data_IF_893016368916
#
_entry.id   IF_893016368916
#
_cell.length_a   1.000
_cell.length_b   1.000
_cell.length_c   1.000
_cell.angle_alpha   90.00
_cell.angle_beta   90.00
_cell.angle_gamma   90.00
#
_symmetry.space_group_name_H-M   'P 1'
#
loop_
_entity.id
_entity.type
_entity.pdbx_description
1 polymer ?
#
# COMPACT_ATOMS: atom_id res chain seq x y z
N UNK A 1 29.68 7.97 5.64
CA UNK A 1 28.53 7.20 6.09
C UNK A 1 27.33 7.19 5.49
N UNK A 2 26.92 7.49 4.35
CA UNK A 2 25.84 7.35 3.79
C UNK A 2 25.28 6.50 2.32
N UNK A 3 24.80 5.40 2.59
CA UNK A 3 24.67 4.60 1.42
C UNK A 3 23.18 3.58 1.97
N UNK A 4 21.75 4.22 2.24
CA UNK A 4 20.61 3.42 2.17
C UNK A 4 19.70 4.04 1.13
N UNK A 5 19.49 5.19 0.75
CA UNK A 5 19.00 5.56 -0.37
C UNK A 5 18.56 5.59 -1.41
N UNK A 6 19.26 4.90 -2.21
CA UNK A 6 19.42 4.67 -3.56
C UNK A 6 18.07 3.47 -4.21
N UNK A 7 18.01 2.61 -3.34
CA UNK A 7 16.84 1.47 -3.88
C UNK A 7 15.73 1.87 -3.72
N UNK A 8 15.27 3.03 -2.96
CA UNK A 8 13.67 3.26 -2.91
C UNK A 8 13.41 4.34 -4.26
N UNK A 9 14.76 4.70 -4.83
CA UNK A 9 14.27 5.46 -6.12
C UNK A 9 14.23 4.58 -7.22
N UNK A 10 14.64 3.45 -7.50
CA UNK A 10 14.83 2.61 -8.51
C UNK A 10 13.42 1.88 -8.46
N UNK A 11 12.57 1.64 -7.68
CA UNK A 11 11.41 1.30 -7.65
C UNK A 11 10.30 2.15 -8.77
N UNK A 12 10.46 3.54 -8.59
CA UNK A 12 10.04 4.99 -8.89
C UNK A 12 9.45 5.00 -10.70
N UNK A 13 10.82 4.43 -11.11
CA UNK A 13 11.13 4.54 -12.67
C UNK A 13 10.65 3.15 -13.49
N UNK A 14 9.98 2.05 -12.78
CA UNK A 14 9.02 1.07 -13.29
C UNK A 14 7.84 1.55 -13.57
N UNK A 15 7.04 1.73 -14.36
CA UNK A 15 5.76 1.70 -14.40
C UNK A 15 4.84 0.09 -13.28
N UNK A 16 5.58 -0.41 -12.63
CA UNK A 16 5.25 -1.51 -11.97
C UNK A 16 5.36 -1.69 -10.67
N UNK A 17 4.17 -1.64 -9.38
CA UNK A 17 4.57 -2.40 -8.39
C UNK A 17 5.33 -4.19 -8.07
N UNK A 18 6.28 -3.69 -7.32
CA UNK A 18 6.88 -5.27 -6.52
C UNK A 18 6.39 -5.33 -5.65
N UNK A 19 5.32 -6.67 -5.42
CA UNK A 19 4.90 -7.23 -4.18
C UNK A 19 5.66 -8.33 -3.46
N UNK A 20 6.71 -8.09 -2.50
CA UNK A 20 7.36 -9.59 -1.88
C UNK A 20 5.85 -10.30 -0.81
N UNK A 21 6.18 -11.80 -1.38
CA UNK A 21 4.96 -12.10 -0.47
C UNK A 21 5.86 -13.33 0.11
N UNK A 22 5.87 -13.63 1.43
CA UNK A 22 7.17 -14.67 2.44
C UNK A 22 6.97 -15.74 2.16
N UNK A 23 6.45 -16.78 1.06
CA UNK A 23 5.92 -17.43 -0.18
C UNK A 23 7.03 -17.70 -0.90
N UNK A 24 8.41 -16.94 -1.15
CA UNK A 24 9.16 -17.24 -1.98
C UNK A 24 9.11 -17.02 -2.90
N UNK A 25 8.09 -15.82 -4.04
CA UNK A 25 7.65 -15.48 -4.85
C UNK A 25 7.51 -13.74 -4.92
N UNK A 26 8.15 -13.18 -5.83
CA UNK A 26 7.61 -12.28 -5.80
C UNK A 26 6.55 -11.72 -7.06
N UNK A 27 5.13 -10.60 -6.87
CA UNK A 27 4.43 -10.33 -8.30
C UNK A 27 4.69 -9.17 -8.37
N UNK A 28 4.48 -8.68 -10.05
CA UNK A 28 5.11 -7.86 -10.27
C UNK A 28 3.95 -7.40 -10.86
N UNK A 29 3.25 -5.96 -10.88
CA UNK A 29 2.07 -5.66 -11.20
C UNK A 29 2.30 -4.28 -11.81
N UNK A 30 1.54 -4.12 -13.00
CA UNK A 30 1.61 -2.87 -13.57
C UNK A 30 0.71 -1.47 -12.97
N UNK A 31 1.25 -0.21 -12.64
CA UNK A 31 0.76 0.55 -11.35
C UNK A 31 -0.93 1.18 -11.97
N UNK A 32 -1.10 0.44 -13.75
CA UNK A 32 -2.31 1.29 -13.57
C UNK A 32 -3.80 0.15 -13.32
N UNK A 33 -3.06 -1.38 -12.55
CA UNK A 33 -3.90 -1.99 -11.64
C UNK A 33 -4.38 -1.35 -9.90
N UNK A 34 -3.34 -0.19 -9.97
CA UNK A 34 -3.49 0.56 -8.23
C UNK A 34 -4.83 0.76 -8.56
N UNK A 35 -5.87 0.99 -7.34
CA UNK A 35 -6.80 1.26 -6.70
C UNK A 35 -6.62 2.97 -5.71
N UNK A 36 -7.84 3.54 -5.78
CA UNK A 36 -8.04 4.39 -4.52
C UNK A 36 -8.97 3.89 -4.00
N UNK A 37 -8.75 4.98 -2.26
CA UNK A 37 -9.58 4.73 -1.04
C UNK A 37 -9.18 5.48 -0.24
N UNK A 38 -10.61 5.97 0.77
CA UNK A 38 -10.11 6.05 2.09
C UNK A 38 -9.64 5.85 3.03
N UNK A 39 -7.98 5.80 3.89
CA UNK A 39 -8.53 5.36 5.09
C UNK A 39 -9.65 5.29 6.35
N UNK A 40 -10.27 4.39 6.39
CA UNK A 40 -11.39 4.87 7.50
C UNK A 40 -11.22 4.63 8.69
N UNK A 41 -10.02 3.77 8.84
CA UNK A 41 -9.64 3.37 10.52
C UNK A 41 -8.20 2.86 10.69
N UNK A 42 -7.55 3.04 11.50
CA UNK A 42 -6.30 2.77 11.78
C UNK A 42 -6.17 2.97 13.29
N UNK A 43 -5.55 1.47 13.26
CA UNK A 43 -5.30 0.96 14.85
C UNK A 43 -3.64 1.26 15.17
N UNK A 44 -2.92 2.11 15.65
CA UNK A 44 -1.37 2.11 15.47
C UNK A 44 -1.24 0.75 16.23
N UNK A 45 -1.43 1.31 17.55
CA UNK A 45 -0.80 0.21 18.72
C UNK A 45 -0.56 -1.85 17.48
N UNK A 46 -1.35 -1.62 16.77
CA UNK A 46 -1.67 -3.37 16.25
C UNK A 46 -0.91 -2.77 15.10
N UNK A 47 -0.37 -1.48 14.31
CA UNK A 47 -0.08 -1.86 12.83
C UNK A 47 -0.98 -2.30 11.67
N UNK A 48 -2.10 -1.86 11.62
CA UNK A 48 -3.05 -2.45 11.01
C UNK A 48 -4.16 -1.57 10.70
N UNK A 49 -4.81 -1.42 10.03
CA UNK A 49 -5.87 -0.59 9.21
C UNK A 49 -6.93 -0.92 7.83
N UNK A 50 -7.67 -0.25 7.58
CA UNK A 50 -8.77 -0.41 6.61
C UNK A 50 -9.37 0.89 5.95
N UNK A 51 -9.01 0.48 4.60
CA UNK A 51 -9.24 1.16 3.91
C UNK A 51 -10.77 1.18 3.13
N UNK A 52 -11.88 2.67 2.96
CA UNK A 52 -12.72 2.10 2.26
C UNK A 52 -12.84 2.05 0.79
N UNK A 53 -13.28 1.25 0.16
CA UNK A 53 -13.82 1.26 -1.56
C UNK A 53 -15.31 0.76 -1.90
N UNK A 54 -16.10 1.64 -2.68
CA UNK A 54 -17.24 1.13 -2.50
C UNK A 54 -18.09 0.05 -1.92
N UNK A 55 -18.40 0.22 -0.35
CA UNK A 55 -19.05 -0.13 0.57
C UNK A 55 -18.23 -2.02 0.79
N UNK A 56 -16.60 -1.59 0.39
CA UNK A 56 -15.79 -3.36 1.04
C UNK A 56 -14.66 -2.24 1.99
N UNK A 57 -14.42 -2.78 2.28
CA UNK A 57 -13.19 -2.82 3.81
C UNK A 57 -12.19 -3.74 3.38
N UNK A 58 -11.08 -3.09 2.67
CA UNK A 58 -10.21 -3.12 2.64
C UNK A 58 -8.44 -3.17 3.42
N UNK A 59 -8.35 -4.24 3.90
CA UNK A 59 -6.96 -4.68 4.62
C UNK A 59 -5.39 -3.99 4.75
N UNK A 60 -5.04 -3.32 5.36
CA UNK A 60 -3.60 -2.93 5.33
C UNK A 60 -3.21 -2.99 6.64
N UNK A 61 -1.59 -3.19 6.01
CA UNK A 61 -0.87 -3.25 6.89
C UNK A 61 0.49 -1.57 7.30
N UNK A 62 0.49 -1.42 8.55
CA UNK A 62 1.18 -0.15 8.37
C UNK A 62 2.85 0.11 7.60
N UNK A 63 3.40 -1.36 7.86
CA UNK A 63 4.85 -1.59 7.15
C UNK A 63 4.30 -1.48 5.71
N UNK A 64 3.46 -1.34 5.01
CA UNK A 64 3.34 -1.39 3.64
C UNK A 64 2.82 -0.12 2.92
N UNK A 65 2.54 0.66 4.25
CA UNK A 65 2.68 2.42 3.61
C UNK A 65 3.96 2.90 2.99
N UNK A 66 4.07 3.69 1.94
CA UNK A 66 5.22 4.46 2.10
C UNK A 66 5.14 6.28 3.11
N UNK A 67 4.38 6.23 4.35
CA UNK A 67 4.27 7.68 4.82
C UNK A 67 3.73 6.85 6.09
N UNK A 68 4.40 7.29 7.24
CA UNK A 68 4.41 7.64 8.85
C UNK A 68 2.59 7.87 9.03
N UNK A 69 2.19 9.08 8.90
CA UNK A 69 1.67 9.65 9.46
C UNK A 69 -0.09 9.22 8.96
N UNK A 70 -0.30 8.11 9.28
CA UNK A 70 -1.69 7.47 9.01
C UNK A 70 -2.89 7.72 9.66
N UNK A 71 -3.75 8.52 9.47
CA UNK A 71 -5.15 8.61 9.75
C UNK A 71 -6.28 8.30 9.07
N UNK A 72 -7.34 8.05 9.85
CA UNK A 72 -8.58 8.50 9.07
C UNK A 72 -9.20 10.07 7.71
N UNK A 73 -9.35 9.67 7.32
CA UNK A 73 -9.87 10.27 5.98
C UNK A 73 -8.88 11.10 5.46
N UNK A 74 -7.65 10.23 4.82
CA UNK A 74 -6.48 10.62 4.08
C UNK A 74 -6.99 9.37 2.91
N UNK A 75 -6.74 10.18 1.56
CA UNK A 75 -6.63 9.46 0.43
C UNK A 75 -5.44 8.72 -0.14
N UNK A 76 -5.72 7.65 -0.70
CA UNK A 76 -4.43 6.65 -1.02
C UNK A 76 -4.89 5.71 -1.95
N UNK A 77 -3.18 5.53 -2.58
CA UNK A 77 -3.64 4.32 -3.97
C UNK A 77 -3.25 3.20 -3.28
N UNK A 78 -3.63 1.85 -3.89
CA UNK A 78 -2.98 0.55 -3.43
C UNK A 78 -2.88 0.02 -4.41
N UNK A 79 -1.96 -1.41 -4.83
CA UNK A 79 -2.14 -2.42 -5.29
C UNK A 79 -3.44 -3.38 -4.57
N UNK A 80 -4.47 -3.90 -5.32
CA UNK A 80 -5.43 -4.76 -4.74
C UNK A 80 -5.04 -5.81 -4.70
N UNK A 81 -4.79 -7.11 -3.89
CA UNK A 81 -4.33 -8.43 -3.33
C UNK A 81 -5.61 -9.24 -2.42
N UNK A 82 -5.82 -10.18 -3.80
CA UNK A 82 -6.85 -11.27 -2.99
C UNK A 82 -5.77 -12.26 -2.12
N UNK A 83 -6.41 -12.77 -1.14
CA UNK A 83 -5.68 -13.40 -0.46
C UNK A 83 -6.56 -14.37 0.55
N UNK A 84 -5.78 -15.67 1.31
CA UNK A 84 -6.68 -16.64 1.72
C UNK A 84 -7.39 -15.65 3.30
N UNK A 85 -6.73 -14.90 3.70
CA UNK A 85 -7.75 -13.58 4.15
C UNK A 85 -8.62 -12.20 3.99
N UNK A 86 -8.70 -12.23 2.90
CA UNK A 86 -9.40 -11.76 1.80
C UNK A 86 -8.14 -10.78 1.45
N UNK A 87 -9.18 -9.65 0.59
CA UNK A 87 -8.60 -8.87 0.28
C UNK A 87 -7.77 -7.40 0.99
N UNK A 88 -6.52 -7.28 0.68
CA UNK A 88 -5.79 -6.50 1.36
C UNK A 88 -4.91 -5.29 0.49
N UNK A 89 -4.54 -4.56 0.78
CA UNK A 89 -3.95 -3.31 0.23
C UNK A 89 -2.40 -3.25 0.50
N UNK A 90 -1.50 -3.48 -0.90
CA UNK A 90 0.08 -3.46 -0.93
C UNK A 90 0.37 -2.03 -1.72
N UNK A 91 1.90 -1.89 -0.99
CA UNK A 91 2.63 -0.57 -1.33
C UNK A 91 1.01 0.45 -1.36
N UNK A 92 0.96 0.59 -0.06
CA UNK A 92 -0.04 1.93 0.12
C UNK A 92 0.32 3.39 -0.14
N UNK A 93 -0.05 4.46 -1.05
CA UNK A 93 0.52 5.47 -1.29
C UNK A 93 -0.15 6.40 -0.95
N UNK A 94 0.42 7.71 -0.68
CA UNK A 94 -0.74 8.97 -0.48
C UNK A 94 -1.09 9.44 -1.81
N UNK A 95 -2.61 9.60 -1.97
CA UNK A 95 -2.87 10.48 -3.25
C UNK A 95 -2.37 12.17 -3.08
N UNK A 96 -1.83 12.40 -3.64
CA UNK A 96 -1.44 14.12 -3.64
C UNK A 96 -2.41 14.56 -4.33
N UNK A 97 -3.14 15.52 -4.34
CA UNK A 97 -4.35 16.13 -4.83
C UNK A 97 -3.50 17.07 -6.00
N UNK A 98 -3.60 17.03 -7.20
CA UNK A 98 -3.30 17.43 -8.14
C UNK A 98 -3.12 18.91 -8.32
#
# INVERSE_FOLDING_TARGET
MQSQNSKTSLNHMIGYDKIDEKIGFSLIAHRSFRIRGIIERFFPKKGFGFIRRNSRDIFFLSCWCDFDHIHSGQEVSFMPLITKKGLQAKNVEMETPL
#
